data_IF_238095085955
#
_entry.id   IF_238095085955
#
_cell.length_a   1.000
_cell.length_b   1.000
_cell.length_c   1.000
_cell.angle_alpha   90.00
_cell.angle_beta   90.00
_cell.angle_gamma   90.00
#
_symmetry.space_group_name_H-M   'P 1'
#
loop_
_entity.id
_entity.type
_entity.pdbx_description
1 polymer ?
#
# COMPACT_ATOMS: atom_id res chain seq x y z
N UNK A 1 -70.66 -20.46 3.08
CA UNK A 1 -69.03 -20.60 2.86
C UNK A 1 -68.25 -20.05 1.57
N UNK A 2 -67.90 -18.88 2.07
CA UNK A 2 -66.48 -18.59 1.41
C UNK A 2 -65.39 -17.89 2.64
N UNK A 3 -64.63 -18.63 2.60
CA UNK A 3 -63.54 -18.40 3.79
C UNK A 3 -62.33 -17.89 2.98
N UNK A 4 -61.87 -16.35 3.08
CA UNK A 4 -61.04 -15.43 2.49
C UNK A 4 -59.69 -15.95 3.70
N UNK A 5 -58.49 -16.33 3.04
CA UNK A 5 -57.38 -16.37 3.51
C UNK A 5 -56.86 -15.21 4.78
N UNK A 6 -56.10 -15.16 5.87
CA UNK A 6 -55.25 -14.17 6.42
C UNK A 6 -54.21 -13.77 5.61
N UNK A 7 -54.19 -12.31 5.39
CA UNK A 7 -52.65 -12.08 4.32
C UNK A 7 -51.67 -12.52 5.63
N UNK A 8 -50.62 -12.79 5.01
CA UNK A 8 -49.42 -13.29 5.33
C UNK A 8 -48.37 -11.86 5.22
N UNK A 9 -48.30 -11.52 6.48
CA UNK A 9 -46.87 -10.87 6.67
C UNK A 9 -45.67 -10.85 5.88
N UNK A 10 -45.34 -10.63 4.28
CA UNK A 10 -43.81 -10.48 4.00
C UNK A 10 -43.12 -9.92 5.02
N UNK A 11 -42.34 -10.44 5.27
CA UNK A 11 -40.72 -10.38 5.88
C UNK A 11 -40.25 -9.02 4.66
N UNK A 12 -39.71 -7.87 5.25
CA UNK A 12 -39.33 -6.75 4.72
C UNK A 12 -38.40 -7.92 3.89
N UNK A 13 -38.13 -7.62 2.46
CA UNK A 13 -37.02 -7.89 1.74
C UNK A 13 -36.06 -7.14 2.14
N UNK A 14 -34.73 -7.41 2.18
CA UNK A 14 -33.52 -6.48 2.53
C UNK A 14 -33.67 -5.71 1.34
N UNK A 15 -33.33 -4.29 1.24
CA UNK A 15 -33.13 -3.33 0.31
C UNK A 15 -32.06 -3.85 -0.41
N UNK A 16 -32.77 -4.70 -1.71
CA UNK A 16 -31.89 -4.78 -2.57
C UNK A 16 -30.85 -3.74 -2.95
N UNK A 17 -30.19 -2.90 -3.00
CA UNK A 17 -29.46 -1.67 -3.78
C UNK A 17 -29.58 -2.61 -5.01
N UNK A 18 -30.05 -1.91 -6.31
CA UNK A 18 -30.68 -1.91 -7.23
C UNK A 18 -29.05 -0.98 -8.02
N UNK A 19 -28.10 -1.87 -8.28
CA UNK A 19 -27.36 -0.96 -9.29
C UNK A 19 -26.05 -0.20 -8.67
N UNK A 20 -25.67 -0.98 -7.26
CA UNK A 20 -24.48 -0.31 -6.96
C UNK A 20 -23.11 -1.95 -6.87
N UNK A 21 -22.02 -1.53 -7.67
CA UNK A 21 -21.47 -2.36 -7.09
C UNK A 21 -20.24 -2.35 -5.74
N UNK A 22 -20.71 -3.23 -5.14
CA UNK A 22 -20.09 -2.53 -3.41
C UNK A 22 -18.75 -3.64 -3.80
N UNK A 23 -17.76 -2.37 -2.83
CA UNK A 23 -16.48 -3.16 -2.49
C UNK A 23 -16.96 -4.58 -1.95
N UNK A 24 -17.67 -5.07 -1.13
CA UNK A 24 -18.36 -6.60 -1.27
C UNK A 24 -18.26 -7.46 -2.22
N UNK A 25 -18.70 -7.03 -2.96
CA UNK A 25 -19.52 -7.76 -4.11
C UNK A 25 -18.07 -8.29 -5.41
N UNK A 26 -17.20 -6.74 -5.59
CA UNK A 26 -15.98 -7.10 -5.77
C UNK A 26 -14.72 -7.86 -5.36
N UNK A 27 -15.39 -8.31 -3.82
CA UNK A 27 -14.18 -9.35 -3.77
C UNK A 27 -14.84 -10.80 -2.72
N UNK A 28 -15.36 -11.65 -3.32
CA UNK A 28 -16.37 -12.40 -3.28
C UNK A 28 -15.33 -13.50 -2.48
N UNK A 29 -14.26 -13.42 -2.57
CA UNK A 29 -13.42 -14.61 -1.69
C UNK A 29 -13.02 -13.64 -0.06
N UNK A 30 -13.35 -13.01 0.16
CA UNK A 30 -13.50 -12.34 1.66
C UNK A 30 -14.43 -12.07 2.16
N UNK A 31 -14.33 -12.65 3.57
CA UNK A 31 -15.95 -12.41 4.28
C UNK A 31 -16.13 -11.31 4.28
N UNK A 32 -17.44 -11.26 4.38
CA UNK A 32 -18.34 -9.70 4.59
C UNK A 32 -18.44 -9.62 5.60
N UNK A 33 -18.10 -8.10 5.90
CA UNK A 33 -18.53 -7.95 7.44
C UNK A 33 -20.10 -7.60 7.56
N UNK A 34 -20.93 -8.38 8.64
CA UNK A 34 -21.84 -8.19 8.71
C UNK A 34 -22.62 -6.80 8.99
N UNK A 35 -23.34 -6.01 8.23
CA UNK A 35 -24.17 -4.76 8.20
C UNK A 35 -24.45 -4.29 9.39
N UNK A 36 -24.21 -3.36 10.08
CA UNK A 36 -24.93 -2.92 11.77
C UNK A 36 -26.40 -2.48 11.60
N UNK A 37 -27.27 -3.92 11.86
CA UNK A 37 -28.33 -3.02 11.23
C UNK A 37 -29.20 -2.15 12.15
N UNK A 38 -29.44 -0.91 12.15
CA UNK A 38 -30.01 0.16 12.61
C UNK A 38 -31.33 0.22 12.57
N UNK A 39 -32.03 -0.12 13.68
CA UNK A 39 -33.58 -0.04 13.38
C UNK A 39 -34.15 1.15 13.77
N UNK A 40 -33.96 2.41 13.07
CA UNK A 40 -34.19 3.24 13.94
C UNK A 40 -35.44 4.03 13.23
N UNK A 41 -36.55 3.93 14.49
CA UNK A 41 -37.91 4.40 14.27
C UNK A 41 -37.72 5.44 14.48
N UNK A 42 -38.93 6.23 13.30
CA UNK A 42 -38.38 7.55 12.89
C UNK A 42 -38.96 8.46 13.96
N UNK A 43 -37.80 9.27 14.65
CA UNK A 43 -38.39 9.96 15.45
C UNK A 43 -39.54 11.01 15.06
N UNK A 44 -40.41 11.28 16.83
CA UNK A 44 -41.59 12.14 16.66
C UNK A 44 -40.92 13.53 16.73
N UNK A 45 -41.66 14.64 16.74
CA UNK A 45 -41.01 15.65 16.33
C UNK A 45 -40.77 16.35 17.92
N UNK A 46 -41.36 15.86 19.04
CA UNK A 46 -41.40 16.03 20.23
C UNK A 46 -39.85 15.40 20.83
N UNK A 47 -39.57 14.09 20.11
CA UNK A 47 -38.35 13.82 20.58
C UNK A 47 -36.94 14.66 19.75
N UNK A 48 -37.44 14.97 18.49
CA UNK A 48 -36.31 16.08 18.00
C UNK A 48 -35.82 17.39 18.70
N UNK A 49 -36.93 17.97 19.14
CA UNK A 49 -37.04 19.00 20.00
C UNK A 49 -35.86 18.50 21.43
N UNK A 50 -36.30 17.32 22.15
CA UNK A 50 -35.55 17.06 23.28
C UNK A 50 -34.62 16.79 23.08
N UNK A 51 -34.18 15.93 21.94
CA UNK A 51 -32.82 15.87 21.27
C UNK A 51 -31.74 17.10 20.85
N UNK A 52 -32.74 18.14 20.51
CA UNK A 52 -32.20 19.32 20.47
C UNK A 52 -31.14 20.16 21.44
N UNK A 53 -32.18 19.98 22.63
CA UNK A 53 -32.01 20.45 23.93
C UNK A 53 -31.21 19.96 24.80
N UNK A 54 -30.83 18.51 24.47
CA UNK A 54 -29.82 17.54 24.88
C UNK A 54 -28.50 18.23 24.21
N UNK A 55 -28.24 18.46 23.07
CA UNK A 55 -27.48 18.56 21.90
C UNK A 55 -26.68 19.86 22.60
N UNK A 56 -27.27 20.84 22.57
CA UNK A 56 -27.10 22.09 23.25
C UNK A 56 -26.43 21.94 24.82
N UNK A 57 -27.00 21.05 25.49
CA UNK A 57 -26.66 20.70 26.93
C UNK A 57 -25.11 20.03 26.99
N UNK A 58 -25.28 19.15 26.35
CA UNK A 58 -24.01 18.62 26.04
C UNK A 58 -22.99 19.18 25.36
N UNK A 59 -23.33 20.14 24.16
CA UNK A 59 -22.18 21.06 23.68
C UNK A 59 -21.44 22.04 25.21
N UNK A 60 -22.37 22.53 25.74
CA UNK A 60 -21.94 23.05 26.92
C UNK A 60 -20.86 22.42 28.31
N UNK A 61 -21.58 21.14 28.50
CA UNK A 61 -20.80 20.09 29.26
C UNK A 61 -19.42 19.39 28.13
N UNK A 62 -19.24 19.63 26.76
CA UNK A 62 -18.38 19.45 26.22
C UNK A 62 -16.98 20.73 26.23
N UNK A 63 -17.68 21.79 26.40
CA UNK A 63 -16.53 22.90 26.31
C UNK A 63 -16.48 23.03 27.85
N UNK A 64 -17.02 22.72 28.65
CA UNK A 64 -16.35 22.76 30.26
C UNK A 64 -15.43 21.76 30.51
N UNK A 65 -15.90 20.30 29.90
CA UNK A 65 -14.79 19.08 29.74
C UNK A 65 -13.69 19.70 29.52
N UNK A 66 -13.62 20.28 28.04
CA UNK A 66 -12.23 20.71 27.05
C UNK A 66 -11.85 21.97 28.16
N UNK A 67 -12.49 23.42 28.64
CA UNK A 67 -11.81 24.05 29.71
C UNK A 67 -11.18 23.27 30.65
N UNK A 68 -11.81 22.44 31.15
CA UNK A 68 -11.66 21.63 32.48
C UNK A 68 -9.99 20.97 31.98
N UNK A 69 -10.14 20.26 30.81
CA UNK A 69 -8.56 19.90 30.79
C UNK A 69 -7.33 20.40 29.91
N UNK A 70 -8.02 22.04 29.74
CA UNK A 70 -6.86 22.84 29.08
C UNK A 70 -5.97 23.24 30.27
N UNK A 71 -6.86 23.58 31.70
CA UNK A 71 -6.81 23.71 32.35
C UNK A 71 -5.24 23.01 33.47
N UNK A 72 -6.20 21.41 33.01
CA UNK A 72 -4.91 20.28 33.34
C UNK A 72 -3.68 20.26 32.50
N UNK A 73 -3.61 20.10 31.48
CA UNK A 73 -2.64 20.55 30.63
C UNK A 73 -1.80 21.69 31.24
N UNK A 74 -2.20 22.65 31.10
CA UNK A 74 -1.49 23.67 31.89
C UNK A 74 -0.32 23.11 33.08
N UNK A 75 -1.53 22.70 33.77
CA UNK A 75 -0.48 22.51 35.06
C UNK A 75 0.52 21.18 35.04
N UNK A 76 -0.08 20.32 34.32
CA UNK A 76 1.06 19.12 33.80
C UNK A 76 1.96 19.96 32.89
N UNK A 77 2.08 20.85 32.19
CA UNK A 77 3.01 21.14 31.09
C UNK A 77 3.82 21.83 32.69
N UNK A 78 3.77 23.04 33.78
CA UNK A 78 4.24 23.76 34.61
C UNK A 78 4.85 23.01 35.29
N UNK A 79 4.32 21.26 35.85
CA UNK A 79 5.15 20.73 36.63
C UNK A 79 6.19 19.89 36.16
N UNK A 80 5.87 19.36 34.70
CA UNK A 80 6.98 18.83 33.58
C UNK A 80 8.34 20.24 33.47
N UNK A 81 7.98 20.90 33.67
CA UNK A 81 8.97 22.44 33.70
C UNK A 81 9.79 21.93 34.84
N UNK A 82 8.71 22.15 35.84
CA UNK A 82 9.61 22.12 37.38
C UNK A 82 10.37 20.77 37.47
N UNK A 83 9.62 19.73 36.92
CA UNK A 83 11.12 18.49 37.12
C UNK A 83 12.18 18.32 35.79
N UNK A 84 11.78 19.14 34.92
CA UNK A 84 13.10 19.67 34.00
C UNK A 84 14.18 20.56 34.85
N UNK A 85 13.87 21.15 35.59
CA UNK A 85 14.82 21.83 36.24
C UNK A 85 15.06 21.51 37.30
N UNK A 86 14.27 20.62 38.17
CA UNK A 86 15.11 19.55 39.62
C UNK A 86 15.98 18.76 38.69
N UNK A 87 15.91 17.78 37.90
CA UNK A 87 16.56 16.84 37.60
C UNK A 87 17.62 17.28 36.47
N UNK A 88 17.66 18.39 36.01
CA UNK A 88 18.78 19.05 35.31
C UNK A 88 18.69 18.36 33.66
N UNK A 89 17.63 18.13 33.52
CA UNK A 89 17.47 17.55 32.19
C UNK A 89 16.60 17.92 31.02
N UNK A 90 16.33 17.88 29.92
CA UNK A 90 15.83 18.71 28.88
C UNK A 90 14.07 18.38 29.02
N UNK A 91 13.43 19.78 28.59
CA UNK A 91 12.13 18.60 28.69
C UNK A 91 11.63 17.81 27.58
N UNK A 92 12.36 17.90 26.11
CA UNK A 92 12.31 16.83 25.53
C UNK A 92 12.38 15.50 25.82
N UNK A 93 13.51 15.55 26.54
CA UNK A 93 13.77 13.88 27.09
C UNK A 93 13.02 13.56 28.32
N UNK A 94 11.88 14.07 29.42
CA UNK A 94 11.01 13.81 29.84
C UNK A 94 9.85 13.46 28.92
N UNK A 95 9.23 14.06 28.31
CA UNK A 95 7.78 14.11 26.72
C UNK A 95 8.56 12.65 26.26
N UNK A 96 9.69 12.58 26.00
CA UNK A 96 10.34 11.17 25.50
C UNK A 96 10.01 9.73 26.37
N UNK A 97 9.96 10.19 27.57
CA UNK A 97 9.68 9.25 28.87
C UNK A 97 8.54 8.91 28.93
N UNK A 98 7.46 10.00 28.59
CA UNK A 98 6.10 9.77 29.08
C UNK A 98 5.79 9.01 27.29
N UNK A 99 5.95 9.41 26.18
CA UNK A 99 5.36 8.65 25.27
C UNK A 99 6.19 7.39 24.98
N UNK A 100 6.79 6.62 25.42
CA UNK A 100 7.91 5.73 25.43
C UNK A 100 6.61 4.41 25.84
N UNK A 101 5.88 4.79 26.69
CA UNK A 101 4.84 3.88 27.16
C UNK A 101 3.82 3.52 27.05
N UNK A 102 3.49 4.00 25.54
CA UNK A 102 2.63 3.04 24.76
C UNK A 102 2.53 2.35 23.80
N UNK A 103 4.54 1.98 23.96
CA UNK A 103 4.44 1.26 23.60
C UNK A 103 3.74 -0.59 23.20
N UNK A 104 3.09 -0.65 21.84
CA UNK A 104 2.81 -2.49 21.67
C UNK A 104 2.12 -2.99 22.71
N UNK A 105 0.42 -2.65 23.38
CA UNK A 105 -0.33 -3.75 24.36
C UNK A 105 -0.29 -4.72 23.62
N UNK A 106 0.24 -5.69 24.07
CA UNK A 106 0.18 -6.97 23.37
C UNK A 106 -1.41 -7.29 23.08
N UNK A 107 -2.36 -8.04 21.84
CA UNK A 107 -3.09 -8.63 21.84
C UNK A 107 -3.69 -9.43 22.73
N UNK A 108 -4.43 -8.80 23.50
CA UNK A 108 -5.25 -10.10 24.90
C UNK A 108 -5.49 -11.33 24.13
N UNK A 109 -5.04 -12.45 24.42
CA UNK A 109 -5.39 -14.01 24.21
C UNK A 109 -6.77 -13.38 24.17
N UNK A 110 -7.54 -14.61 23.74
CA UNK A 110 -9.25 -15.07 23.73
C UNK A 110 -9.43 -15.49 25.27
N UNK A 111 -9.79 -14.79 25.93
CA UNK A 111 -10.63 -15.35 26.76
C UNK A 111 -11.48 -16.02 27.12
N UNK A 112 -11.56 -17.39 27.51
CA UNK A 112 -12.96 -17.97 27.42
C UNK A 112 -14.65 -17.34 27.90
N UNK A 113 -14.15 -16.21 28.97
CA UNK A 113 -15.36 -15.33 29.06
C UNK A 113 -16.00 -14.33 27.61
N UNK A 114 -14.73 -13.80 27.21
CA UNK A 114 -14.89 -13.50 26.61
C UNK A 114 -15.83 -13.99 24.80
N UNK A 115 -15.16 -15.61 24.89
CA UNK A 115 -15.76 -15.83 23.95
C UNK A 115 -17.13 -16.22 24.22
N UNK A 116 -17.66 -17.10 25.33
CA UNK A 116 -19.19 -17.21 26.02
C UNK A 116 -20.40 -15.94 25.64
N UNK A 117 -19.26 -14.80 26.43
CA UNK A 117 -19.96 -13.32 25.88
C UNK A 117 -20.06 -13.07 24.44
N UNK A 118 -19.65 -13.33 23.42
CA UNK A 118 -19.52 -13.09 21.81
C UNK A 118 -20.78 -14.37 21.79
N UNK A 119 -20.72 -15.30 22.32
CA UNK A 119 -21.87 -16.41 21.64
C UNK A 119 -22.97 -15.95 22.42
N UNK A 120 -23.14 -15.36 23.22
CA UNK A 120 -24.42 -15.15 23.85
C UNK A 120 -25.39 -13.42 23.25
N UNK A 121 -24.06 -12.90 22.98
CA UNK A 121 -24.03 -11.47 22.31
C UNK A 121 -24.72 -11.55 21.16
N UNK A 122 -24.57 -12.97 20.39
CA UNK A 122 -25.12 -13.44 18.97
C UNK A 122 -25.93 -13.74 19.13
N UNK A 123 -26.67 -13.95 20.38
CA UNK A 123 -28.14 -14.85 20.56
C UNK A 123 -28.88 -13.70 20.42
N UNK A 124 -28.80 -12.77 21.56
CA UNK A 124 -29.70 -11.60 22.30
C UNK A 124 -29.75 -10.69 21.44
N UNK A 125 -28.37 -10.63 20.32
CA UNK A 125 -28.93 -9.28 19.52
C UNK A 125 -29.34 -9.37 18.53
N UNK A 126 -29.83 -10.80 18.07
CA UNK A 126 -30.49 -11.25 16.58
C UNK A 126 -31.88 -10.64 16.70
N UNK A 127 -32.01 -9.80 17.39
CA UNK A 127 -33.58 -8.47 17.78
C UNK A 127 -33.47 -7.44 18.49
N UNK A 128 -32.37 -7.36 19.69
CA UNK A 128 -32.77 -5.95 20.23
C UNK A 128 -31.08 -5.98 20.93
N UNK A 129 -30.54 -4.51 20.01
CA UNK A 129 -28.87 -4.41 21.11
C UNK A 129 -29.17 -4.21 22.44
N UNK A 130 -28.47 -5.28 23.16
CA UNK A 130 -28.65 -5.47 24.51
C UNK A 130 -27.39 -4.58 25.23
N UNK A 131 -27.08 -4.26 26.23
CA UNK A 131 -26.35 -3.41 26.52
C UNK A 131 -24.99 -4.86 27.45
N UNK A 132 -23.75 -4.22 27.07
CA UNK A 132 -23.04 -5.65 27.74
C UNK A 132 -23.04 -6.11 29.38
N UNK A 133 -23.86 -5.26 29.92
CA UNK A 133 -24.08 -5.48 31.38
C UNK A 133 -25.02 -6.88 31.28
N UNK A 134 -26.26 -6.11 30.73
CA UNK A 134 -27.13 -7.63 31.03
C UNK A 134 -26.82 -8.43 30.01
N UNK A 135 -25.82 -8.81 28.63
CA UNK A 135 -25.50 -9.80 28.13
C UNK A 135 -24.74 -10.49 28.97
N UNK A 136 -23.84 -10.41 29.50
CA UNK A 136 -23.09 -10.90 30.73
C UNK A 136 -24.14 -11.30 32.21
N UNK A 137 -25.24 -11.31 32.28
CA UNK A 137 -26.22 -11.44 33.33
C UNK A 137 -26.52 -12.43 32.70
N UNK A 138 -27.23 -12.44 31.68
CA UNK A 138 -27.58 -13.49 30.75
C UNK A 138 -27.43 -14.63 30.59
N UNK A 139 -25.43 -14.46 30.37
CA UNK A 139 -24.63 -15.47 30.38
C UNK A 139 -24.58 -15.99 31.26
N UNK A 140 -24.70 -15.28 32.97
CA UNK A 140 -24.55 -16.15 33.97
C UNK A 140 -25.47 -16.93 34.72
N UNK A 141 -26.90 -16.51 34.13
CA UNK A 141 -28.33 -17.41 34.61
C UNK A 141 -28.37 -17.63 33.92
N UNK A 142 -27.85 -18.68 32.51
CA UNK A 142 -27.86 -19.70 31.46
C UNK A 142 -27.20 -20.93 31.77
N UNK A 143 -27.80 -21.92 32.48
CA UNK A 143 -27.25 -23.24 32.75
C UNK A 143 -26.48 -23.92 31.60
N UNK A 144 -26.54 -23.20 30.39
CA UNK A 144 -26.22 -24.11 29.02
C UNK A 144 -24.36 -23.35 29.22
N UNK A 145 -24.05 -22.49 29.88
CA UNK A 145 -22.54 -21.37 29.92
C UNK A 145 -21.78 -22.29 31.04
N UNK A 146 -22.83 -22.70 31.95
CA UNK A 146 -22.11 -23.24 33.35
C UNK A 146 -21.55 -24.47 33.15
N UNK A 147 -21.96 -25.47 32.89
CA UNK A 147 -21.11 -27.12 32.33
C UNK A 147 -21.08 -27.37 31.22
N UNK A 148 -20.19 -26.96 30.24
CA UNK A 148 -19.82 -26.59 29.11
C UNK A 148 -18.46 -28.02 28.71
N UNK A 149 -18.38 -28.71 28.15
CA UNK A 149 -17.22 -29.88 28.08
C UNK A 149 -15.92 -28.75 27.28
N UNK A 150 -14.91 -29.32 27.51
CA UNK A 150 -13.87 -28.85 26.46
C UNK A 150 -13.66 -28.57 25.11
N UNK A 151 -14.55 -29.64 24.60
CA UNK A 151 -14.33 -29.31 23.44
C UNK A 151 -15.91 -27.80 22.93
N UNK A 152 -16.58 -27.82 23.72
CA UNK A 152 -17.54 -26.56 23.25
C UNK A 152 -16.78 -25.29 23.81
N UNK A 153 -15.74 -25.18 24.89
CA UNK A 153 -15.10 -23.95 24.71
C UNK A 153 -13.91 -23.80 24.17
N UNK A 154 -13.67 -24.72 23.27
CA UNK A 154 -12.40 -25.08 22.12
C UNK A 154 -13.23 -23.88 20.75
N UNK A 155 -14.81 -24.93 20.45
CA UNK A 155 -15.71 -24.09 19.91
C UNK A 155 -15.66 -22.54 19.39
N UNK A 156 -15.89 -22.21 21.08
CA UNK A 156 -16.67 -20.99 20.93
C UNK A 156 -15.28 -20.10 20.54
N UNK A 157 -14.08 -20.58 21.49
CA UNK A 157 -12.86 -19.69 21.30
C UNK A 157 -12.59 -19.53 19.81
N UNK A 158 -12.40 -20.54 19.43
CA UNK A 158 -12.51 -20.59 17.66
C UNK A 158 -13.53 -19.28 16.67
N UNK A 159 -14.70 -19.74 17.17
CA UNK A 159 -15.78 -18.88 16.29
C UNK A 159 -15.17 -17.39 16.80
N UNK A 160 -14.71 -17.02 18.06
CA UNK A 160 -14.47 -15.72 18.27
C UNK A 160 -13.40 -15.17 17.62
N UNK A 161 -12.26 -15.86 17.40
CA UNK A 161 -10.82 -15.82 16.24
C UNK A 161 -11.52 -15.38 15.19
N UNK A 162 -12.28 -16.67 14.82
CA UNK A 162 -13.01 -15.98 13.38
C UNK A 162 -13.57 -14.92 13.30
N UNK A 163 -14.68 -14.54 14.28
CA UNK A 163 -15.04 -13.22 14.09
C UNK A 163 -14.57 -11.90 14.06
N UNK A 164 -13.40 -12.11 15.35
CA UNK A 164 -12.35 -10.84 14.92
C UNK A 164 -11.38 -11.07 13.67
N UNK A 165 -11.31 -12.01 13.26
CA UNK A 165 -10.27 -11.70 12.17
C UNK A 165 -11.58 -11.74 10.76
N UNK A 166 -12.93 -11.96 10.63
CA UNK A 166 -13.67 -11.35 10.19
C UNK A 166 -13.47 -9.57 10.40
N UNK A 167 -14.03 -9.18 11.23
CA UNK A 167 -13.56 -7.99 11.84
C UNK A 167 -12.44 -6.99 11.33
N UNK A 168 -11.28 -7.61 11.00
CA UNK A 168 -9.94 -7.17 10.65
C UNK A 168 -9.77 -7.30 9.57
N UNK A 169 -9.57 -8.10 8.75
CA UNK A 169 -10.27 -8.95 7.30
C UNK A 169 -10.74 -8.66 6.41
N UNK A 170 -12.18 -8.68 6.74
CA UNK A 170 -13.52 -8.98 6.07
C UNK A 170 -13.92 -7.13 5.24
N UNK A 171 -14.64 -7.87 4.06
CA UNK A 171 -14.74 -6.85 3.68
C UNK A 171 -15.90 -6.17 3.95
N UNK A 172 -15.88 -4.45 3.86
CA UNK A 172 -17.02 -3.73 4.22
C UNK A 172 -18.11 -4.24 3.49
N UNK A 173 -19.43 -3.94 3.67
CA UNK A 173 -20.42 -4.25 2.80
C UNK A 173 -21.04 -3.26 2.28
N UNK A 174 -20.62 -1.72 2.21
CA UNK A 174 -21.35 -0.73 1.15
C UNK A 174 -20.09 0.37 0.89
N UNK A 175 -19.94 0.84 0.21
CA UNK A 175 -19.00 1.51 -0.57
C UNK A 175 -18.44 3.09 0.35
N UNK A 176 -19.49 3.55 1.34
CA UNK A 176 -19.56 4.41 2.16
C UNK A 176 -18.62 3.93 3.45
N UNK A 177 -18.94 2.63 3.72
CA UNK A 177 -18.53 1.59 5.26
C UNK A 177 -16.99 2.17 4.58
N UNK A 178 -16.61 1.12 3.70
CA UNK A 178 -15.59 1.40 3.30
C UNK A 178 -14.73 2.42 3.32
N UNK A 179 -14.77 4.14 2.55
CA UNK A 179 -14.90 4.74 2.85
C UNK A 179 -14.33 5.75 4.30
N UNK A 180 -15.01 5.56 4.85
CA UNK A 180 -15.49 5.92 6.36
C UNK A 180 -13.92 5.07 6.93
N UNK A 181 -13.86 3.95 6.92
CA UNK A 181 -13.05 3.08 7.33
C UNK A 181 -12.01 3.45 6.78
N UNK A 182 -11.30 3.63 5.53
CA UNK A 182 -10.71 4.18 4.79
C UNK A 182 -9.77 5.41 5.34
N UNK A 183 -10.47 6.16 5.71
CA UNK A 183 -9.91 7.96 6.37
C UNK A 183 -10.05 7.51 7.81
N UNK A 184 -10.39 6.98 8.61
CA UNK A 184 -10.43 6.13 10.22
C UNK A 184 -8.66 6.10 10.42
N UNK A 185 -8.47 5.03 9.16
CA UNK A 185 -7.31 4.46 9.03
C UNK A 185 -6.09 5.17 9.04
N UNK A 186 -6.37 5.84 7.70
CA UNK A 186 -5.24 7.04 7.23
C UNK A 186 -4.93 7.78 8.54
N UNK A 187 -6.15 8.56 9.44
CA UNK A 187 -5.86 9.45 10.21
C UNK A 187 -4.86 8.71 11.19
N UNK A 188 -5.37 7.14 11.65
CA UNK A 188 -4.19 6.60 12.38
C UNK A 188 -3.20 6.17 11.67
N UNK A 189 -2.71 6.12 10.63
CA UNK A 189 -0.93 5.85 9.62
C UNK A 189 -0.38 7.47 9.57
N UNK A 190 -1.45 8.61 9.81
CA UNK A 190 -0.95 9.79 9.52
C UNK A 190 -0.25 10.26 10.50
N UNK A 191 -0.80 9.79 12.67
CA UNK A 191 -0.29 9.77 13.65
C UNK A 191 0.76 9.36 13.84
N UNK A 192 1.02 7.95 13.56
CA UNK A 192 2.40 6.80 14.00
C UNK A 192 3.42 7.42 12.78
N UNK A 193 2.83 7.90 11.59
CA UNK A 193 4.05 8.69 10.57
C UNK A 193 4.83 9.83 10.93
N UNK A 194 3.87 10.87 11.86
CA UNK A 194 4.40 11.86 12.68
C UNK A 194 4.88 11.70 13.48
N UNK A 195 4.93 10.65 14.62
CA UNK A 195 5.34 10.03 15.96
C UNK A 195 6.92 9.70 15.34
N UNK A 196 6.63 8.97 14.41
CA UNK A 196 8.06 7.79 13.90
C UNK A 196 8.98 9.57 13.49
N UNK A 197 8.63 10.13 12.68
CA UNK A 197 9.35 11.22 12.01
C UNK A 197 10.04 12.14 13.62
N UNK A 198 9.06 12.28 14.06
CA UNK A 198 9.61 13.25 15.71
C UNK A 198 10.54 12.37 16.41
N UNK A 199 10.76 11.14 16.45
CA UNK A 199 11.60 10.10 17.22
C UNK A 199 12.91 9.86 16.33
N UNK A 200 12.45 9.50 15.11
CA UNK A 200 13.94 8.88 14.66
C UNK A 200 14.12 9.74 13.24
N UNK A 201 13.97 11.05 13.01
CA UNK A 201 14.21 11.78 12.02
C UNK A 201 13.56 11.10 10.58
N UNK A 202 12.54 9.90 10.43
CA UNK A 202 12.96 9.22 9.34
C UNK A 202 12.36 9.68 8.48
N UNK A 203 12.24 9.52 6.94
CA UNK A 203 11.39 10.55 6.07
C UNK A 203 10.45 9.64 5.23
N UNK A 204 9.54 9.76 5.19
CA UNK A 204 8.20 9.11 4.83
C UNK A 204 7.23 9.83 4.19
N UNK A 205 6.68 9.37 3.04
CA UNK A 205 6.21 9.94 1.76
C UNK A 205 5.17 8.44 1.56
N UNK A 206 3.76 8.61 1.73
CA UNK A 206 3.35 7.56 1.15
C UNK A 206 1.61 8.05 0.22
N UNK A 207 1.30 7.56 -0.39
CA UNK A 207 0.62 7.70 -1.49
C UNK A 207 -0.75 7.19 -1.25
N UNK A 208 -2.34 7.13 -1.07
CA UNK A 208 -2.89 5.90 -1.05
C UNK A 208 -4.22 6.32 -1.57
N UNK A 209 -4.68 5.40 -2.53
CA UNK A 209 -6.04 5.84 -3.41
C UNK A 209 -6.84 5.15 -3.34
N UNK A 210 -7.99 4.85 -3.69
CA UNK A 210 -9.19 3.99 -4.24
C UNK A 210 -8.34 3.15 -5.47
N UNK A 211 -9.05 1.70 -5.62
CA UNK A 211 -8.40 1.47 -6.76
C UNK A 211 -9.54 1.15 -7.80
N UNK A 212 -10.81 1.14 -7.39
CA UNK A 212 -12.00 1.21 -8.11
C UNK A 212 -13.01 2.85 -8.33
N UNK A 213 -13.77 2.93 -9.33
CA UNK A 213 -14.08 3.73 -9.87
C UNK A 213 -15.28 4.44 -8.96
N UNK A 214 -16.19 3.38 -8.68
CA UNK A 214 -17.27 3.40 -7.62
C UNK A 214 -16.95 3.05 -6.09
N UNK A 215 -15.84 3.31 -5.42
CA UNK A 215 -15.05 3.57 -4.73
C UNK A 215 -15.57 5.27 -4.25
N UNK A 216 -15.89 5.29 -2.88
CA UNK A 216 -16.31 7.36 -2.55
C UNK A 216 -15.77 7.79 -1.84
N UNK A 217 -14.18 6.97 -1.40
CA UNK A 217 -13.06 7.37 -0.47
C UNK A 217 -12.23 8.55 -1.36
N UNK A 218 -11.47 9.31 -1.26
CA UNK A 218 -10.83 10.30 -2.39
C UNK A 218 -9.35 9.35 -1.69
N UNK A 219 -9.33 9.61 -3.33
CA UNK A 219 -7.29 9.81 -3.13
C UNK A 219 -6.61 10.53 -2.01
N UNK A 220 -5.35 9.84 -0.87
CA UNK A 220 -4.80 10.82 -0.47
C UNK A 220 -3.58 11.01 -0.14
N UNK A 221 -2.44 11.73 0.44
CA UNK A 221 -1.31 11.19 1.05
C UNK A 221 -0.66 11.88 2.06
N UNK A 222 0.43 11.50 2.95
CA UNK A 222 0.80 11.35 4.37
C UNK A 222 2.45 11.78 3.57
N UNK A 223 2.95 12.60 3.79
CA UNK A 223 4.08 12.96 4.17
C UNK A 223 4.90 13.70 5.57
N UNK A 224 6.40 13.32 5.62
CA UNK A 224 6.65 14.00 6.85
C UNK A 224 7.61 15.42 6.15
N UNK A 225 7.94 16.51 7.35
CA UNK A 225 8.13 17.88 7.08
C UNK A 225 9.73 17.99 5.93
N UNK A 226 10.24 16.78 6.37
CA UNK A 226 11.58 16.49 5.80
C UNK A 226 11.66 15.54 4.42
N UNK A 227 9.84 15.39 4.77
CA UNK A 227 10.00 15.06 2.82
C UNK A 227 9.29 15.88 2.00
N UNK A 228 8.79 17.05 2.13
CA UNK A 228 7.71 17.61 1.56
C UNK A 228 7.80 17.82 0.30
N UNK A 229 9.07 18.29 -0.12
CA UNK A 229 9.80 18.70 -1.05
C UNK A 229 9.79 17.50 -2.51
N UNK A 230 10.21 16.71 -1.82
CA UNK A 230 10.92 15.38 -2.66
C UNK A 230 10.51 14.94 -4.11
N UNK A 231 8.73 14.83 -3.98
CA UNK A 231 8.30 14.32 -5.21
C UNK A 231 8.76 15.62 -6.35
N UNK A 232 8.81 17.28 -5.90
CA UNK A 232 8.51 18.01 -6.67
C UNK A 232 10.07 17.84 -7.21
N UNK A 233 11.36 18.13 -5.91
CA UNK A 233 12.63 18.26 -6.05
C UNK A 233 13.16 16.63 -6.99
N UNK A 234 12.89 15.66 -7.16
CA UNK A 234 13.16 14.49 -7.33
C UNK A 234 12.26 14.19 -8.66
N UNK A 235 10.90 14.48 -8.95
CA UNK A 235 10.09 13.88 -10.48
C UNK A 235 9.41 14.82 -10.71
N UNK A 236 9.48 16.18 -10.66
CA UNK A 236 9.15 17.27 -11.34
C UNK A 236 7.82 17.43 -11.13
N UNK A 237 7.21 17.00 -9.63
CA UNK A 237 5.61 16.03 -9.75
C UNK A 237 5.14 16.97 -8.04
N UNK A 238 3.76 17.28 -7.94
CA UNK A 238 3.35 17.51 -6.68
C UNK A 238 2.81 16.11 -6.24
N UNK A 239 2.63 16.54 -5.08
CA UNK A 239 2.34 14.88 -4.43
C UNK A 239 0.96 14.68 -4.51
N UNK A 240 -0.04 15.76 -4.94
CA UNK A 240 -1.53 15.44 -5.43
C UNK A 240 -1.55 15.11 -6.43
N UNK A 241 -0.17 15.40 -8.04
CA UNK A 241 -0.15 14.84 -8.88
C UNK A 241 -0.07 13.27 -9.02
N UNK A 242 0.89 13.18 -8.31
CA UNK A 242 1.79 11.45 -7.69
C UNK A 242 0.54 10.86 -7.33
N UNK A 243 -0.36 11.12 -6.30
CA UNK A 243 -1.88 10.41 -5.90
C UNK A 243 -2.72 10.30 -6.90
N UNK A 244 -2.78 11.41 -7.59
CA UNK A 244 -3.51 11.56 -8.93
C UNK A 244 -3.24 10.03 -9.88
N UNK A 245 -1.84 9.93 -10.32
CA UNK A 245 -1.01 8.83 -11.18
C UNK A 245 -1.05 7.70 -10.71
N UNK A 246 -1.42 7.78 -9.63
CA UNK A 246 -1.61 5.81 -8.88
C UNK A 246 -3.24 5.91 -9.13
N UNK A 247 -4.01 6.74 -8.88
CA UNK A 247 -5.21 6.66 -8.92
C UNK A 247 -6.11 6.09 -9.93
N UNK A 248 -5.16 6.63 -11.45
CA UNK A 248 -5.38 6.85 -12.57
C UNK A 248 -4.81 5.25 -12.75
N UNK A 249 -3.77 5.21 -12.26
CA UNK A 249 -3.33 3.59 -12.61
C UNK A 249 -3.96 2.47 -12.09
N UNK A 250 -4.20 2.64 -10.71
CA UNK A 250 -5.25 1.66 -9.77
C UNK A 250 -6.85 1.42 -10.48
N UNK A 251 -7.56 2.52 -10.78
CA UNK A 251 -8.76 2.51 -11.56
C UNK A 251 -8.48 2.04 -13.14
N UNK A 252 -7.32 2.45 -13.96
CA UNK A 252 -7.26 1.78 -15.37
C UNK A 252 -7.26 0.39 -15.29
N UNK A 253 -6.41 -0.30 -14.07
CA UNK A 253 -6.17 -1.55 -14.21
C UNK A 253 -7.40 -2.32 -13.60
N UNK A 254 -8.15 -2.02 -12.57
CA UNK A 254 -9.38 -2.32 -12.37
C UNK A 254 -10.20 -2.31 -13.30
N UNK A 255 -10.44 -1.82 -14.51
CA UNK A 255 -11.14 -1.67 -15.55
C UNK A 255 -10.24 -2.83 -16.37
N UNK A 256 -9.01 -3.30 -16.64
CA UNK A 256 -8.41 -3.59 -17.46
C UNK A 256 -7.46 -4.98 -16.74
N UNK A 257 -8.50 -5.72 -15.54
CA UNK A 257 -8.59 -7.32 -15.21
C UNK A 257 -8.55 -7.91 -17.13
N UNK A 258 -7.54 -7.94 -17.89
CA UNK A 258 -6.84 -8.43 -19.22
C UNK A 258 -6.41 -9.83 -18.18
N UNK A 259 -7.52 -11.16 -18.37
CA UNK A 259 -7.00 -12.23 -17.70
C UNK A 259 -5.49 -12.50 -17.97
N UNK A 260 -5.21 -13.05 -16.93
CA UNK A 260 -3.54 -12.61 -16.67
C UNK A 260 -3.25 -13.96 -17.76
N UNK A 261 -3.01 -13.53 -18.45
CA UNK A 261 -2.23 -14.42 -19.58
C UNK A 261 -1.36 -15.19 -19.53
N UNK A 262 -0.59 -16.01 -20.15
CA UNK A 262 0.48 -16.69 -20.20
C UNK A 262 1.39 -15.91 -20.59
N UNK A 263 1.51 -14.45 -21.38
CA UNK A 263 2.39 -13.60 -21.70
C UNK A 263 2.77 -12.38 -20.70
N UNK A 264 1.33 -11.86 -20.52
CA UNK A 264 1.29 -10.87 -19.37
C UNK A 264 2.32 -11.01 -18.06
N UNK A 265 1.88 -12.39 -17.53
CA UNK A 265 2.87 -12.72 -16.31
C UNK A 265 4.50 -13.52 -16.81
N UNK A 266 4.49 -13.76 -17.75
CA UNK A 266 5.68 -14.48 -18.51
C UNK A 266 6.47 -12.75 -18.03
N UNK A 267 6.27 -11.52 -18.68
CA UNK A 267 6.99 -9.95 -18.71
C UNK A 267 6.66 -9.67 -17.16
N UNK A 268 5.77 -9.95 -16.65
CA UNK A 268 5.67 -9.48 -15.01
C UNK A 268 7.19 -10.45 -14.23
N UNK A 269 7.10 -11.71 -14.23
CA UNK A 269 8.21 -12.42 -13.89
C UNK A 269 9.36 -12.10 -14.31
N UNK A 270 9.48 -11.67 -15.59
CA UNK A 270 11.07 -10.83 -16.18
C UNK A 270 11.40 -9.59 -15.33
N UNK A 271 10.31 -8.41 -15.47
CA UNK A 271 10.35 -7.59 -14.53
C UNK A 271 11.08 -7.49 -13.22
N UNK A 272 9.54 -8.75 -12.26
CA UNK A 272 10.48 -8.58 -10.86
C UNK A 272 11.84 -9.59 -10.56
N UNK A 273 12.17 -10.18 -11.59
CA UNK A 273 13.64 -10.59 -11.49
C UNK A 273 14.90 -10.00 -11.75
N UNK A 274 14.70 -9.31 -12.93
CA UNK A 274 15.29 -8.53 -13.60
C UNK A 274 15.40 -7.13 -12.73
N UNK A 275 14.54 -6.48 -11.72
CA UNK A 275 13.97 -5.38 -10.93
C UNK A 275 15.18 -5.81 -9.83
N UNK A 276 14.80 -6.40 -8.99
CA UNK A 276 15.53 -7.51 -7.82
C UNK A 276 16.77 -7.48 -8.18
N UNK A 277 17.32 -8.00 -9.49
CA UNK A 277 18.55 -8.47 -9.55
C UNK A 277 19.67 -6.79 -9.75
N UNK A 278 18.94 -6.35 -10.52
CA UNK A 278 19.29 -4.38 -10.46
C UNK A 278 19.91 -4.06 -9.03
N UNK A 279 18.72 -4.24 -8.13
CA UNK A 279 18.53 -3.55 -6.58
C UNK A 279 19.77 -4.25 -6.10
N UNK A 280 19.95 -5.53 -6.04
CA UNK A 280 20.96 -6.49 -4.83
C UNK A 280 21.93 -6.42 -5.55
N UNK A 281 22.37 -6.38 -6.88
CA UNK A 281 23.69 -6.00 -7.55
C UNK A 281 23.94 -4.55 -7.66
N UNK A 282 23.43 -3.65 -7.24
CA UNK A 282 23.29 -2.32 -7.11
C UNK A 282 24.23 -1.54 -8.45
N UNK A 283 23.29 -2.35 -9.58
CA UNK A 283 23.61 -1.88 -11.10
C UNK A 283 22.78 -1.94 -11.68
N UNK A 284 22.35 -0.67 -12.44
CA UNK A 284 21.19 -0.32 -13.21
C UNK A 284 21.06 -0.99 -14.60
N UNK A 285 22.15 -1.48 -15.19
CA UNK A 285 22.99 -2.43 -16.38
C UNK A 285 23.00 -4.40 -16.05
N UNK A 286 22.29 -4.41 -15.04
CA UNK A 286 22.49 -5.71 -14.61
C UNK A 286 21.38 -6.60 -15.03
N UNK A 287 21.98 -7.19 -16.05
CA UNK A 287 20.35 -8.30 -16.75
C UNK A 287 21.02 -9.70 -16.29
N UNK A 288 19.23 -10.42 -16.41
CA UNK A 288 19.68 -11.76 -16.03
C UNK A 288 20.18 -12.79 -17.32
N UNK A 289 20.76 -13.53 -16.92
CA UNK A 289 21.52 -14.34 -17.98
C UNK A 289 21.11 -16.07 -17.61
N UNK A 290 20.04 -16.80 -18.34
CA UNK A 290 19.77 -17.81 -17.88
C UNK A 290 20.82 -18.90 -18.44
N UNK A 291 21.49 -18.82 -19.54
CA UNK A 291 22.10 -19.58 -20.14
C UNK A 291 23.15 -19.98 -19.94
N UNK A 292 23.86 -18.63 -19.05
CA UNK A 292 25.40 -18.59 -18.48
C UNK A 292 25.69 -17.60 -16.78
N UNK A 293 24.15 -18.27 -16.26
CA UNK A 293 23.82 -17.82 -14.23
C UNK A 293 25.16 -17.72 -13.93
N UNK A 294 25.51 -19.31 -13.63
CA UNK A 294 26.67 -19.22 -12.82
C UNK A 294 27.13 -18.32 -12.76
N UNK A 295 28.45 -17.85 -14.04
CA UNK A 295 29.31 -17.20 -14.30
C UNK A 295 28.85 -15.49 -14.37
N UNK A 296 27.51 -15.15 -15.12
CA UNK A 296 27.52 -14.11 -15.78
C UNK A 296 26.37 -13.52 -14.70
N UNK A 297 25.86 -14.10 -13.87
CA UNK A 297 24.92 -13.67 -12.57
C UNK A 297 25.66 -14.03 -11.53
N UNK A 298 26.01 -15.17 -11.13
CA UNK A 298 26.38 -15.69 -10.24
C UNK A 298 28.15 -15.33 -9.13
N UNK A 299 28.70 -15.34 -10.15
CA UNK A 299 30.08 -14.94 -9.90
C UNK A 299 30.33 -13.30 -10.21
N UNK A 300 29.83 -12.69 -11.29
CA UNK A 300 30.21 -11.66 -11.82
C UNK A 300 28.87 -10.56 -10.80
N UNK A 301 28.35 -10.75 -10.18
CA UNK A 301 27.68 -10.23 -9.28
C UNK A 301 27.48 -10.64 -7.82
N UNK A 302 27.99 -11.35 -7.67
CA UNK A 302 27.69 -12.19 -5.91
C UNK A 302 26.34 -12.17 -5.46
N UNK A 303 25.53 -12.68 -6.52
CA UNK A 303 24.14 -12.84 -5.78
C UNK A 303 23.92 -14.17 -6.87
N UNK A 304 22.98 -14.80 -5.90
CA UNK A 304 22.41 -15.79 -6.32
C UNK A 304 20.62 -15.66 -6.20
N UNK A 305 19.58 -16.51 -6.97
CA UNK A 305 18.02 -16.78 -7.31
C UNK A 305 17.84 -17.52 -5.94
N UNK A 306 17.19 -17.64 -5.04
CA UNK A 306 16.73 -18.67 -4.32
C UNK A 306 15.22 -18.75 -4.26
N UNK A 307 14.19 -19.92 -3.77
CA UNK A 307 13.59 -20.03 -4.12
C UNK A 307 12.33 -20.20 -5.17
N UNK A 308 13.29 -20.83 -6.27
CA UNK A 308 12.98 -20.96 -7.59
C UNK A 308 11.80 -22.10 -7.69
N UNK A 309 10.93 -22.03 -7.97
CA UNK A 309 9.92 -22.94 -7.82
C UNK A 309 9.52 -24.08 -8.92
N UNK A 310 9.87 -23.52 -10.21
CA UNK A 310 10.06 -24.36 -11.60
C UNK A 310 10.89 -25.15 -11.24
N UNK A 311 10.62 -26.76 -11.71
CA UNK A 311 11.09 -28.18 -11.97
C UNK A 311 12.89 -27.39 -12.83
N UNK A 312 12.74 -26.58 -13.84
CA UNK A 312 14.33 -26.36 -14.44
C UNK A 312 14.30 -25.05 -13.86
N UNK A 313 15.45 -24.68 -14.13
CA UNK A 313 16.26 -22.96 -14.01
C UNK A 313 16.43 -22.57 -15.46
N UNK A 314 14.91 -21.91 -16.26
CA UNK A 314 15.08 -21.40 -17.30
C UNK A 314 14.17 -20.25 -17.59
N UNK A 315 14.57 -19.68 -18.82
CA UNK A 315 13.33 -18.10 -18.70
C UNK A 315 12.61 -18.11 -18.24
N UNK A 316 11.53 -17.19 -17.88
CA UNK A 316 9.91 -17.40 -17.38
C UNK A 316 9.43 -17.41 -19.39
N UNK A 317 9.89 -17.04 -20.27
CA UNK A 317 9.77 -16.78 -21.75
C UNK A 317 9.09 -18.86 -22.05
N UNK A 318 10.29 -19.16 -21.67
CA UNK A 318 10.30 -20.70 -22.03
C UNK A 318 9.31 -21.77 -21.16
N UNK A 319 8.81 -21.18 -19.74
CA UNK A 319 7.88 -21.78 -19.28
C UNK A 319 6.57 -21.83 -19.45
N UNK A 320 5.88 -22.74 -20.56
CA UNK A 320 4.55 -22.65 -20.97
C UNK A 320 3.01 -23.13 -20.81
N UNK A 321 3.63 -23.80 -19.15
CA UNK A 321 2.23 -23.67 -18.49
C UNK A 321 1.91 -22.94 -17.70
N UNK A 322 0.55 -22.22 -17.70
CA UNK A 322 0.11 -21.26 -17.10
C UNK A 322 -0.01 -21.51 -15.49
N UNK A 323 -0.55 -22.52 -14.89
CA UNK A 323 -0.08 -22.64 -13.45
C UNK A 323 1.42 -22.43 -12.64
N UNK A 324 2.47 -23.38 -13.61
CA UNK A 324 3.61 -23.20 -12.87
C UNK A 324 4.27 -21.86 -13.11
N UNK A 325 4.05 -21.01 -14.24
CA UNK A 325 4.02 -19.30 -14.03
C UNK A 325 3.43 -18.75 -12.80
N UNK A 326 1.55 -19.01 -12.48
CA UNK A 326 1.35 -18.68 -11.84
C UNK A 326 2.05 -18.41 -10.18
N UNK A 327 2.75 -20.03 -9.53
CA UNK A 327 3.13 -20.32 -8.65
C UNK A 327 4.02 -19.57 -8.61
N UNK A 328 5.41 -19.32 -9.67
CA UNK A 328 6.29 -18.93 -9.69
C UNK A 328 6.22 -17.10 -9.40
N UNK A 329 5.31 -17.00 -9.74
CA UNK A 329 5.01 -15.00 -9.54
C UNK A 329 4.63 -15.14 -8.56
N UNK A 330 3.42 -15.68 -7.35
CA UNK A 330 3.52 -15.77 -6.76
C UNK A 330 4.27 -15.80 -5.19
N UNK A 331 5.38 -16.67 -5.89
CA UNK A 331 7.06 -16.55 -5.28
C UNK A 331 7.37 -15.48 -5.08
N UNK A 332 7.71 -14.90 -6.13
CA UNK A 332 8.22 -13.81 -6.22
C UNK A 332 7.67 -12.77 -5.78
N UNK A 333 6.32 -12.50 -5.59
CA UNK A 333 5.81 -11.61 -4.89
C UNK A 333 5.35 -11.78 -3.59
N UNK A 334 5.60 -13.13 -3.09
CA UNK A 334 5.69 -13.19 -1.54
C UNK A 334 7.38 -12.85 -1.16
N UNK A 335 8.37 -13.04 -1.62
CA UNK A 335 9.82 -13.28 -1.69
C UNK A 335 9.92 -14.52 -1.00
N UNK A 336 9.17 -15.50 -1.25
CA UNK A 336 9.52 -16.78 -1.08
C UNK A 336 10.71 -17.08 -2.53
N UNK A 337 10.92 -16.92 -3.46
CA UNK A 337 11.64 -16.23 -4.77
C UNK A 337 11.93 -15.19 -4.55
N UNK A 338 13.88 -14.80 -4.29
CA UNK A 338 14.25 -14.11 -4.11
C UNK A 338 15.52 -13.29 -4.22
N UNK A 339 16.05 -12.46 -4.78
CA UNK A 339 17.74 -12.55 -4.59
C UNK A 339 18.68 -12.19 -3.41
N UNK A 340 19.87 -12.96 -3.30
CA UNK A 340 20.13 -13.33 -1.95
C UNK A 340 22.01 -12.68 -2.20
N UNK A 341 22.36 -12.56 -1.71
CA UNK A 341 23.99 -11.85 -1.62
C UNK A 341 24.58 -12.90 -1.44
N UNK A 342 25.32 -13.46 -1.93
CA UNK A 342 26.64 -14.65 -1.81
C UNK A 342 27.84 -13.94 -0.81
N UNK A 343 28.07 -14.39 -0.11
CA UNK A 343 29.71 -13.96 1.02
C UNK A 343 30.99 -14.37 -0.10
N UNK A 344 32.08 -14.31 0.71
CA UNK A 344 33.20 -14.45 -0.60
C UNK A 344 33.47 -16.12 -0.36
N UNK A 345 33.41 -16.36 0.75
CA UNK A 345 33.92 -17.93 1.17
C UNK A 345 32.13 -18.97 0.27
N UNK A 346 31.27 -18.74 0.10
CA UNK A 346 30.16 -19.20 -0.73
C UNK A 346 30.51 -18.73 -2.17
N UNK A 347 31.01 -17.78 -2.34
CA UNK A 347 31.59 -17.40 -3.86
C UNK A 347 32.40 -18.31 -4.18
N UNK A 348 33.33 -18.75 -3.17
CA UNK A 348 34.53 -19.55 -3.62
C UNK A 348 34.00 -20.70 -3.27
N UNK A 349 33.51 -21.25 -3.27
CA UNK A 349 33.24 -22.96 -2.88
C UNK A 349 32.21 -22.93 -4.11
N UNK A 350 30.76 -22.07 -5.22
CA UNK A 350 30.64 -21.85 -5.87
C UNK A 350 31.22 -21.80 -7.37
N UNK A 351 32.51 -21.05 -7.04
CA UNK A 351 34.01 -21.29 -7.93
C UNK A 351 34.32 -22.77 -8.62
N UNK A 352 34.58 -23.08 -7.01
CA UNK A 352 34.96 -24.83 -6.78
C UNK A 352 33.89 -25.87 -7.23
N UNK A 353 33.11 -25.66 -7.29
CA UNK A 353 31.94 -26.63 -7.76
C UNK A 353 31.46 -25.98 -9.32
N UNK A 354 32.01 -25.06 -9.98
CA UNK A 354 31.90 -24.32 -11.30
C UNK A 354 33.24 -25.44 -11.76
N UNK A 355 34.28 -25.58 -11.48
CA UNK A 355 35.74 -26.16 -11.64
C UNK A 355 35.39 -27.23 -11.42
N UNK A 356 34.50 -28.14 -10.56
CA UNK A 356 34.43 -29.46 -10.56
C UNK A 356 34.10 -29.99 -11.78
N UNK A 357 32.75 -29.49 -11.99
CA UNK A 357 31.81 -29.81 -12.82
C UNK A 357 32.45 -29.27 -14.49
N UNK A 358 32.85 -28.48 -14.31
CA UNK A 358 34.28 -28.48 -16.02
C UNK A 358 34.69 -29.56 -15.97
N UNK A 359 35.29 -30.33 -14.53
CA UNK A 359 36.66 -31.47 -14.87
C UNK A 359 35.61 -32.27 -14.92
N UNK A 360 34.49 -32.44 -14.38
CA UNK A 360 33.58 -33.70 -14.82
C UNK A 360 32.76 -33.73 -16.29
N UNK A 361 33.49 -32.67 -17.25
CA UNK A 361 32.75 -32.91 -18.65
C UNK A 361 31.17 -31.80 -18.70
N UNK A 362 30.83 -31.42 -17.69
CA UNK A 362 29.59 -30.67 -17.64
C UNK A 362 29.76 -29.34 -18.27
N UNK A 363 29.38 -28.91 -19.43
CA UNK A 363 29.13 -27.59 -19.95
C UNK A 363 28.60 -26.45 -19.34
N UNK A 364 29.40 -25.97 -18.25
CA UNK A 364 29.09 -24.72 -17.50
C UNK A 364 28.70 -23.57 -18.10
N UNK A 365 27.51 -23.48 -18.75
CA UNK A 365 27.37 -22.35 -20.45
C UNK A 365 27.69 -22.39 -21.36
N UNK A 366 27.65 -21.68 -22.22
CA UNK A 366 27.89 -21.85 -23.61
C UNK A 366 29.38 -20.98 -23.79
N UNK A 367 30.62 -21.56 -24.34
CA UNK A 367 31.48 -21.35 -24.60
C UNK A 367 31.69 -20.18 -25.82
N UNK A 368 31.84 -19.18 -25.74
CA UNK A 368 31.56 -18.37 -27.24
C UNK A 368 32.48 -18.71 -28.43
N UNK A 369 32.12 -19.45 -29.50
CA UNK A 369 32.85 -19.93 -30.70
C UNK A 369 34.35 -18.92 -30.73
N UNK A 370 35.24 -19.60 -30.86
CA UNK A 370 36.16 -19.14 -31.26
C UNK A 370 36.07 -18.39 -32.45
N UNK A 371 36.29 -17.06 -32.71
CA UNK A 371 36.43 -16.33 -33.90
C UNK A 371 37.12 -16.92 -34.73
N UNK A 372 36.90 -16.91 -35.94
CA UNK A 372 37.85 -17.38 -37.11
C UNK A 372 38.72 -16.56 -37.35
N UNK A 373 38.75 -15.16 -36.92
CA UNK A 373 39.50 -13.92 -37.48
C UNK A 373 40.50 -14.09 -35.67
N UNK A 374 41.03 -14.90 -34.72
CA UNK A 374 41.68 -14.98 -33.73
C UNK A 374 42.69 -15.54 -34.17
N UNK A 375 43.69 -14.88 -34.56
CA UNK A 375 45.20 -14.97 -34.67
C UNK A 375 45.56 -14.28 -36.20
N UNK A 376 44.70 -13.90 -36.82
CA UNK A 376 44.97 -13.41 -38.09
C UNK A 376 45.12 -12.00 -38.16
N UNK A 377 46.47 -11.62 -38.48
CA UNK A 377 46.41 -10.11 -38.45
C UNK A 377 45.73 -9.18 -39.54
N UNK A 378 44.89 -8.68 -38.66
CA UNK A 378 43.78 -7.80 -38.96
C UNK A 378 45.10 -6.77 -40.71
N UNK A 379 44.88 -7.13 -41.93
CA UNK A 379 45.45 -6.70 -42.64
C UNK A 379 44.75 -4.65 -42.32
N UNK A 380 45.92 -3.92 -43.12
CA UNK A 380 45.44 -2.31 -43.32
C UNK A 380 44.35 -2.03 -43.79
N UNK A 381 43.79 -1.52 -43.09
CA UNK A 381 42.58 -0.61 -43.94
C UNK A 381 42.45 -0.67 -45.27
N UNK A 382 41.73 -1.45 -45.92
CA UNK A 382 42.10 -0.71 -47.74
C UNK A 382 41.07 0.36 -47.43
N UNK A 383 40.90 1.50 -47.85
CA UNK A 383 40.34 3.11 -47.99
C UNK A 383 39.87 2.19 -49.88
N UNK A 384 38.43 1.93 -49.67
CA UNK A 384 38.57 1.96 -51.01
C UNK A 384 38.28 3.38 -51.84
N UNK A 385 39.18 4.20 -52.22
CA UNK A 385 38.66 5.55 -53.52
C UNK A 385 37.79 4.84 -54.49
N UNK A 386 36.45 5.00 -54.17
CA UNK A 386 35.66 4.67 -55.14
C UNK A 386 35.26 6.03 -55.50
N UNK A 387 35.15 6.28 -57.23
CA UNK A 387 35.48 7.24 -57.82
C UNK A 387 34.32 8.23 -57.27
N UNK A 388 34.64 9.24 -57.27
CA UNK A 388 34.16 10.77 -56.75
C UNK A 388 32.47 10.93 -57.85
N UNK A 389 31.02 10.53 -56.57
CA UNK A 389 30.20 10.54 -57.57
C UNK A 389 29.70 11.88 -56.94
N UNK A 390 29.71 13.10 -56.97
CA UNK A 390 29.18 14.32 -55.92
C UNK A 390 27.85 14.61 -55.46
N UNK A 391 26.82 13.68 -55.77
CA UNK A 391 25.93 13.33 -54.95
C UNK A 391 25.70 12.85 -53.73
N UNK A 392 26.49 12.05 -53.44
CA UNK A 392 27.32 11.04 -51.99
C UNK A 392 27.53 12.37 -50.74
N UNK A 393 28.61 13.21 -51.30
CA UNK A 393 29.13 13.93 -50.59
C UNK A 393 28.64 14.91 -49.38
N UNK A 394 27.53 15.37 -50.44
CA UNK A 394 26.26 16.42 -49.51
C UNK A 394 25.29 15.55 -48.65
N UNK A 395 25.31 14.38 -48.98
CA UNK A 395 24.47 13.77 -47.48
C UNK A 395 24.92 13.44 -46.28
N UNK A 396 26.81 13.14 -46.46
CA UNK A 396 27.34 13.03 -45.48
C UNK A 396 27.66 14.13 -44.85
N UNK A 397 27.93 15.51 -45.27
CA UNK A 397 28.15 16.82 -44.92
C UNK A 397 26.93 17.23 -44.20
N UNK A 398 25.69 16.95 -44.55
CA UNK A 398 24.53 17.29 -43.70
C UNK A 398 24.20 16.43 -42.45
N UNK A 399 24.62 15.04 -42.50
CA UNK A 399 24.75 14.11 -41.26
C UNK A 399 25.71 14.41 -40.07
N UNK A 400 26.49 15.14 -40.29
CA UNK A 400 27.86 15.48 -39.22
C UNK A 400 27.47 16.78 -39.10
N UNK A 401 26.53 17.77 -39.70
CA UNK A 401 25.85 18.46 -39.42
C UNK A 401 25.02 19.13 -38.24
N UNK A 402 23.85 17.80 -38.24
CA UNK A 402 23.07 17.45 -37.67
C UNK A 402 23.43 17.18 -36.29
N UNK A 403 24.60 16.29 -35.96
CA UNK A 403 25.12 15.71 -35.07
C UNK A 403 25.83 16.78 -34.11
N UNK A 404 26.49 17.83 -34.41
CA UNK A 404 27.07 18.82 -34.21
C UNK A 404 26.03 20.05 -33.49
N UNK A 405 25.50 20.23 -34.37
CA UNK A 405 24.31 21.04 -33.56
C UNK A 405 23.37 20.78 -32.49
N UNK A 406 23.24 19.42 -32.23
CA UNK A 406 22.42 18.92 -31.06
C UNK A 406 23.47 19.07 -30.04
N UNK A 407 24.72 18.81 -30.67
CA UNK A 407 25.75 18.78 -28.90
C UNK A 407 25.82 20.53 -28.60
N UNK A 408 25.87 21.41 -29.28
CA UNK A 408 25.72 22.48 -29.00
C UNK A 408 24.37 23.39 -28.31
N UNK A 409 23.94 22.70 -28.16
CA UNK A 409 22.38 24.01 -28.43
C UNK A 409 22.00 23.20 -27.16
N UNK A 410 23.18 21.86 -26.13
CA UNK A 410 22.71 21.61 -24.72
C UNK A 410 23.50 22.64 -23.86
N UNK A 411 24.48 23.54 -24.60
CA UNK A 411 25.77 24.23 -24.03
C UNK A 411 25.32 25.75 -23.85
N UNK A 412 24.37 26.36 -24.43
CA UNK A 412 24.23 27.83 -24.39
C UNK A 412 22.71 27.86 -24.33
N UNK A 413 22.21 27.83 -22.99
CA UNK A 413 21.28 28.58 -22.50
C UNK A 413 21.29 29.79 -21.41
N UNK A 414 21.25 31.27 -22.19
CA UNK A 414 21.39 32.32 -20.67
C UNK A 414 19.84 32.60 -20.28
N UNK A 415 19.89 33.47 -19.66
CA UNK A 415 19.01 32.99 -18.18
C UNK A 415 17.72 33.53 -18.25
N UNK A 416 16.82 33.06 -17.26
CA UNK A 416 15.41 33.51 -17.37
C UNK A 416 15.49 35.03 -17.10
N UNK A 417 14.31 35.73 -18.28
CA UNK A 417 14.29 37.43 -18.05
C UNK A 417 12.97 37.28 -17.98
N UNK A 418 12.50 38.22 -17.09
CA UNK A 418 11.03 39.21 -16.54
C UNK A 418 10.62 40.15 -17.34
N UNK A 419 9.02 39.81 -17.77
CA UNK A 419 8.33 40.99 -18.01
C UNK A 419 7.09 40.97 -18.09
N UNK A 420 6.36 42.05 -17.27
CA UNK A 420 5.04 42.34 -16.87
C UNK A 420 4.66 43.03 -17.20
N UNK A 421 3.51 43.84 -18.33
CA UNK A 421 2.80 44.81 -18.39
C UNK A 421 1.04 44.34 -18.90
N UNK A 422 0.13 44.19 -18.49
CA UNK A 422 -0.70 45.23 -17.80
C UNK A 422 -1.56 45.83 -19.67
N UNK A 423 -3.13 45.11 -19.92
CA UNK A 423 -3.96 45.95 -20.14
C UNK A 423 -4.89 46.43 -18.97
N UNK A 424 -5.05 47.51 -18.73
CA UNK A 424 -6.46 47.81 -17.90
C UNK A 424 -7.61 48.31 -18.54
N UNK A 425 -8.74 48.32 -17.93
CA UNK A 425 -10.03 48.58 -18.53
C UNK A 425 -10.88 48.43 -17.04
N UNK A 426 -10.83 49.23 -15.82
CA UNK A 426 -12.26 49.90 -15.38
C UNK A 426 -13.41 49.35 -15.42
N UNK A 427 -14.34 49.23 -15.02
CA UNK A 427 -14.65 49.88 -13.22
C UNK A 427 -16.33 49.57 -12.79
N UNK A 428 -16.33 49.37 -11.62
CA UNK A 428 -17.63 49.34 -11.02
C UNK A 428 -17.90 48.90 -9.49
N UNK A 429 -17.09 48.70 -8.49
CA UNK A 429 -17.42 49.07 -6.96
C UNK A 429 -18.42 49.41 -6.48
N UNK A 430 -19.33 48.91 -5.73
CA UNK A 430 -20.21 49.81 -4.82
C UNK A 430 -19.81 49.23 -3.53
N UNK A 431 -19.12 49.56 -2.54
CA UNK A 431 -18.69 49.53 -1.40
C UNK A 431 -19.92 50.11 -0.12
N UNK A 432 -20.59 48.75 0.79
CA UNK A 432 -21.20 49.32 1.80
C UNK A 432 -20.78 48.98 3.36
N UNK A 433 -20.11 49.87 3.92
CA UNK A 433 -19.63 49.86 5.06
C UNK A 433 -21.00 50.53 5.70
N UNK A 434 -21.34 49.74 6.92
CA UNK A 434 -22.75 50.53 7.68
C UNK A 434 -21.79 50.90 9.21
N UNK A 435 -21.89 52.28 9.61
CA UNK A 435 -21.80 52.79 10.84
C UNK A 435 -23.46 52.65 11.08
N UNK A 436 -23.45 52.29 12.58
CA UNK A 436 -24.00 52.96 13.46
C UNK A 436 -23.68 51.59 14.80
#
# INVERSE_FOLDING_TARGET
>A
MSTAPPAELEAPTPLTSEHGDTHALRNPHLPQQAPRIFNRAKLTEAQKATRSLQAAAQKEKHAAIVSSLDALLVKHNTEMDELSKEHSVAREYLNKLHLQSQHFKDKREVSLINAKIHAKALEVNAGKLSKLREIRQLMLDDPAYQDMSAEDEAVLKEALVAARNTKKLGARTTNKSAAMDFRAVLEEINDMVSALSSRTGAAVVMFASRSHLEDMFEPNWICTDNAALFTMDTLDKGMWDMTRLLEQWACARAKTHAPDTLASMRIECCKIINGGLKTVAQSNIALMNYTNYDMNVVQKYSVKLVGWTYTRFVSPHDIHTIDDIRVLLAALRSGACHWMRLTKAQISTHAKEIEAREAAGETVGKKRKKRSDTGTKKGPRKRTVTDSNPAAEASRKRAKAVSKSKEKAKAQLPPSGRSASVVDSDESEANSQATD
#
